data_IF_515060214944
#
_entry.id   IF_515060214944
#
_cell.length_a   1.000
_cell.length_b   1.000
_cell.length_c   1.000
_cell.angle_alpha   90.00
_cell.angle_beta   90.00
_cell.angle_gamma   90.00
#
_symmetry.space_group_name_H-M   'P 1'
#
loop_
_entity.id
_entity.type
_entity.pdbx_description
1 polymer ?
#
# COMPACT_ATOMS: atom_id res chain seq x y z
N UNK A 1 -8.64 10.07 25.60
CA UNK A 1 -7.10 10.44 25.21
C UNK A 1 -7.08 11.17 23.72
N UNK A 2 -7.94 11.92 23.60
CA UNK A 2 -6.73 13.45 24.63
C UNK A 2 -5.90 13.67 23.66
N UNK A 3 -6.59 14.73 22.28
CA UNK A 3 -6.07 16.04 22.11
C UNK A 3 -5.15 15.66 20.65
N UNK A 4 -5.42 15.60 19.52
CA UNK A 4 -4.98 15.84 18.02
C UNK A 4 -5.68 17.45 17.65
N UNK A 5 -5.72 18.55 18.29
CA UNK A 5 -6.96 19.57 17.46
C UNK A 5 -6.18 20.28 15.76
N UNK A 6 -5.31 19.42 15.59
CA UNK A 6 -4.54 20.39 14.02
C UNK A 6 -4.18 18.66 13.83
N UNK A 7 -4.13 18.83 12.21
CA UNK A 7 -3.53 17.46 11.78
C UNK A 7 -1.60 17.69 11.45
N UNK A 8 -1.25 16.62 11.37
CA UNK A 8 0.17 16.43 10.84
C UNK A 8 0.21 17.44 9.76
N UNK A 9 2.06 17.81 9.67
CA UNK A 9 2.68 18.72 9.00
C UNK A 9 2.00 18.28 7.46
N UNK A 10 2.55 17.13 7.17
CA UNK A 10 2.35 16.46 5.66
C UNK A 10 0.98 16.60 5.15
N UNK A 11 0.01 16.70 6.17
CA UNK A 11 -1.30 16.92 5.96
C UNK A 11 -2.45 18.28 5.71
N UNK A 12 -1.06 19.01 6.39
CA UNK A 12 -2.02 20.68 6.15
C UNK A 12 -2.30 21.46 5.20
N UNK A 13 -1.87 20.85 4.41
CA UNK A 13 -1.98 21.30 3.09
C UNK A 13 -3.37 20.89 2.11
N UNK A 14 -3.50 19.46 2.27
CA UNK A 14 -4.16 18.53 2.29
C UNK A 14 -5.70 18.88 2.97
N UNK A 15 -5.44 19.23 4.14
CA UNK A 15 -6.46 19.41 5.23
C UNK A 15 -7.11 21.19 5.24
N UNK A 16 -6.35 22.24 4.78
CA UNK A 16 -6.83 23.42 4.17
C UNK A 16 -7.58 22.87 3.28
N UNK A 17 -6.88 22.22 1.52
CA UNK A 17 -7.78 22.35 0.49
C UNK A 17 -9.21 21.32 0.60
N UNK A 18 -9.40 20.87 1.42
CA UNK A 18 -10.32 19.37 2.12
C UNK A 18 -11.67 21.11 2.65
N UNK A 19 -11.12 21.86 3.38
CA UNK A 19 -11.70 22.37 3.85
C UNK A 19 -12.72 23.66 3.11
N UNK A 20 -11.79 23.76 2.32
CA UNK A 20 -11.91 24.86 1.18
C UNK A 20 -12.35 24.24 0.24
N UNK A 21 -12.68 23.67 -0.13
CA UNK A 21 -13.13 22.59 -1.38
C UNK A 21 -14.82 22.18 -1.21
N UNK A 22 -15.86 22.69 -2.11
CA UNK A 22 -16.94 22.00 -1.86
C UNK A 22 -17.29 20.33 -2.05
N UNK A 23 -18.40 20.00 -1.06
CA UNK A 23 -18.67 18.36 -0.81
C UNK A 23 -18.71 17.66 -2.16
N UNK A 24 -19.20 18.78 -3.26
CA UNK A 24 -19.97 17.85 -4.90
C UNK A 24 -18.75 17.74 -5.50
N UNK A 25 -17.50 18.39 -5.53
CA UNK A 25 -16.57 17.81 -6.03
C UNK A 25 -15.64 16.74 -5.80
N UNK A 26 -15.71 16.85 -4.09
CA UNK A 26 -15.54 15.14 -3.70
C UNK A 26 -16.51 14.11 -4.22
N UNK A 27 -17.45 14.07 -4.07
CA UNK A 27 -18.46 13.08 -4.53
C UNK A 27 -18.23 13.01 -6.00
N UNK A 28 -18.08 14.31 -7.16
CA UNK A 28 -18.00 13.92 -8.61
C UNK A 28 -16.53 13.08 -8.88
N UNK A 29 -15.43 13.64 -8.15
CA UNK A 29 -13.81 12.76 -8.07
C UNK A 29 -14.24 11.70 -7.50
N UNK A 30 -15.11 10.84 -6.70
CA UNK A 30 -15.15 9.48 -6.19
C UNK A 30 -15.89 8.95 -7.52
N UNK A 31 -16.93 9.60 -8.14
CA UNK A 31 -17.95 8.94 -8.87
C UNK A 31 -17.07 8.94 -10.65
N UNK A 32 -16.14 9.42 -10.75
CA UNK A 32 -14.71 9.78 -11.66
C UNK A 32 -14.05 8.52 -11.13
N UNK A 33 -13.79 8.19 -10.24
CA UNK A 33 -12.47 7.11 -10.14
C UNK A 33 -13.76 6.15 -10.23
N UNK A 34 -14.42 6.02 -9.62
CA UNK A 34 -15.40 4.27 -9.82
C UNK A 34 -15.45 4.18 -11.14
N UNK A 35 -15.92 5.14 -12.04
CA UNK A 35 -16.16 4.78 -13.82
C UNK A 35 -14.42 4.25 -14.22
N UNK A 36 -13.52 5.26 -13.52
CA UNK A 36 -12.40 4.90 -14.10
C UNK A 36 -11.80 3.34 -13.86
N UNK A 37 -12.04 2.93 -12.78
CA UNK A 37 -11.74 1.62 -12.35
C UNK A 37 -12.65 0.74 -12.84
N UNK A 38 -13.92 1.16 -13.36
CA UNK A 38 -15.02 0.06 -14.44
C UNK A 38 -13.99 -0.32 -15.40
N UNK A 39 -13.94 0.85 -16.25
CA UNK A 39 -13.50 0.52 -17.38
C UNK A 39 -11.85 0.24 -17.55
N UNK A 40 -10.78 0.34 -16.56
CA UNK A 40 -9.52 -0.05 -16.48
C UNK A 40 -9.96 -1.78 -16.69
N UNK A 41 -10.96 -2.20 -15.83
CA UNK A 41 -10.86 -3.72 -15.40
C UNK A 41 -10.28 -4.18 -13.98
N UNK A 42 -10.09 -3.08 -13.27
CA UNK A 42 -9.79 -3.32 -11.87
C UNK A 42 -10.67 -4.10 -11.03
N UNK A 43 -11.20 -5.42 -11.22
CA UNK A 43 -11.69 -6.31 -10.39
C UNK A 43 -10.93 -7.17 -9.64
N UNK A 44 -11.92 -7.54 -8.41
CA UNK A 44 -11.39 -8.75 -7.65
C UNK A 44 -12.36 -9.68 -7.97
N UNK A 45 -11.97 -11.47 -7.95
CA UNK A 45 -13.17 -12.25 -7.65
C UNK A 45 -13.35 -12.52 -6.22
N UNK A 46 -14.22 -12.49 -6.17
CA UNK A 46 -14.96 -13.08 -4.36
C UNK A 46 -15.24 -14.64 -4.59
N UNK A 47 -14.12 -15.10 -4.13
CA UNK A 47 -14.51 -16.73 -3.89
C UNK A 47 -15.49 -17.16 -2.65
N UNK A 48 -16.35 -17.48 -3.37
CA UNK A 48 -17.38 -17.85 -1.98
C UNK A 48 -19.12 -18.16 -2.77
N UNK A 49 -19.52 -17.42 -3.45
CA UNK A 49 -20.31 -17.48 -3.89
C UNK A 49 -20.94 -18.21 -4.89
N UNK A 50 -22.02 -18.81 -5.30
CA UNK A 50 -22.00 -19.46 -6.63
C UNK A 50 -22.50 -18.56 -8.02
N UNK A 51 -22.25 -17.18 -7.44
CA UNK A 51 -22.20 -16.66 -8.59
C UNK A 51 -21.15 -15.47 -8.38
N UNK A 52 -20.25 -15.87 -9.12
CA UNK A 52 -18.88 -15.00 -8.62
C UNK A 52 -18.54 -13.28 -9.46
N UNK A 53 -19.39 -12.45 -8.64
CA UNK A 53 -19.93 -11.61 -9.57
C UNK A 53 -18.63 -10.23 -9.50
N UNK A 54 -17.82 -10.25 -10.65
CA UNK A 54 -16.88 -9.34 -10.39
C UNK A 54 -17.03 -8.34 -9.22
N UNK A 55 -16.37 -7.75 -8.37
CA UNK A 55 -16.36 -6.44 -7.75
C UNK A 55 -15.38 -5.50 -7.83
N UNK A 56 -15.72 -4.35 -7.70
CA UNK A 56 -13.97 -3.09 -8.11
C UNK A 56 -13.75 -3.21 -6.94
N UNK A 57 -12.57 -2.88 -6.66
CA UNK A 57 -11.63 -2.76 -6.14
C UNK A 57 -11.97 -1.45 -5.44
N UNK A 58 -12.25 -1.50 -3.69
CA UNK A 58 -12.25 -0.11 -3.27
C UNK A 58 -11.29 0.92 -3.40
N UNK A 59 -11.87 2.32 -3.79
CA UNK A 59 -10.72 3.12 -3.80
C UNK A 59 -10.96 4.01 -2.95
N UNK A 60 -9.83 4.88 -2.23
CA UNK A 60 -10.22 5.78 -1.62
C UNK A 60 -9.52 7.28 -2.26
N UNK A 61 -9.95 8.25 -2.74
CA UNK A 61 -9.78 9.41 -3.28
C UNK A 61 -8.78 10.30 -2.96
N UNK A 62 -8.94 10.06 -1.42
CA UNK A 62 -7.64 11.14 -0.15
C UNK A 62 -6.65 10.11 -0.36
N UNK A 63 -5.39 10.82 -0.47
CA UNK A 63 -4.75 10.05 -0.62
C UNK A 63 -3.39 9.77 0.92
N UNK A 64 -2.68 8.44 1.41
CA UNK A 64 -1.75 8.42 2.16
C UNK A 64 -0.58 9.57 2.04
N UNK A 65 -0.59 10.58 2.67
CA UNK A 65 0.53 11.64 2.32
C UNK A 65 2.01 10.68 3.18
N UNK A 66 3.18 10.46 3.00
CA UNK A 66 4.60 10.08 3.44
C UNK A 66 5.14 11.74 3.11
N UNK A 67 5.89 12.26 4.83
CA UNK A 67 6.97 13.06 4.29
C UNK A 67 8.21 12.68 3.15
N UNK A 68 8.96 13.24 3.01
CA UNK A 68 10.26 13.02 2.69
C UNK A 68 11.22 12.18 3.33
N UNK A 69 11.16 12.42 4.29
CA UNK A 69 12.25 11.79 5.35
C UNK A 69 11.71 10.59 5.70
N UNK A 70 10.17 10.25 5.71
CA UNK A 70 9.69 8.65 6.12
C UNK A 70 9.68 7.94 4.75
N UNK A 71 9.87 8.58 3.76
CA UNK A 71 9.86 7.97 2.25
C UNK A 71 11.07 7.23 2.16
N UNK A 72 12.12 8.27 2.31
CA UNK A 72 13.57 8.15 2.35
C UNK A 72 14.33 6.71 3.22
N UNK A 73 13.76 6.56 4.58
CA UNK A 73 13.89 5.76 5.19
C UNK A 73 13.49 4.46 5.08
N UNK A 74 11.80 4.59 4.15
CA UNK A 74 11.02 2.69 4.22
C UNK A 74 12.22 2.67 2.97
N UNK A 75 11.81 3.57 1.50
CA UNK A 75 12.51 2.93 0.62
C UNK A 75 13.87 2.04 0.62
N UNK A 76 14.85 2.73 1.26
CA UNK A 76 16.22 1.94 1.47
C UNK A 76 15.60 0.96 2.38
N UNK A 77 15.25 0.65 4.09
CA UNK A 77 14.75 -0.58 3.98
C UNK A 77 14.35 -1.59 3.19
N UNK A 78 13.19 -1.08 1.94
CA UNK A 78 12.68 -1.91 1.43
C UNK A 78 13.49 -2.71 0.45
N UNK A 79 14.82 -1.56 -0.22
CA UNK A 79 15.78 -2.04 -1.14
C UNK A 79 16.55 -3.05 -0.55
N UNK A 80 17.05 -2.92 0.95
CA UNK A 80 17.99 -3.71 1.84
C UNK A 80 17.21 -5.30 1.87
N UNK A 81 16.28 -5.23 2.41
CA UNK A 81 15.13 -6.27 2.74
C UNK A 81 15.11 -7.26 1.26
N UNK A 82 14.47 -6.59 0.29
CA UNK A 82 14.15 -7.48 -1.27
C UNK A 82 15.49 -8.11 -1.38
N UNK A 83 17.07 -7.45 -1.39
CA UNK A 83 18.06 -7.68 -1.72
C UNK A 83 18.47 -9.11 -1.10
N UNK A 84 18.27 -9.13 0.60
CA UNK A 84 18.45 -9.81 1.21
C UNK A 84 17.60 -11.37 1.19
N UNK A 85 16.35 -11.08 1.35
CA UNK A 85 15.85 -12.05 0.65
C UNK A 85 15.72 -12.57 -0.77
N UNK A 86 16.25 -11.78 -1.99
CA UNK A 86 16.33 -12.76 -3.18
C UNK A 86 18.05 -13.80 -2.73
N UNK A 87 19.04 -12.47 -2.13
CA UNK A 87 19.99 -13.71 -1.88
C UNK A 87 19.57 -14.92 -1.14
N UNK A 88 18.84 -15.17 -0.29
CA UNK A 88 18.42 -15.93 0.47
C UNK A 88 17.88 -16.95 -0.18
N UNK A 89 16.69 -16.70 -0.98
CA UNK A 89 16.44 -17.41 -2.13
C UNK A 89 17.17 -18.33 -2.68
N UNK A 90 18.29 -17.61 -3.18
CA UNK A 90 19.22 -18.02 -4.47
C UNK A 90 19.98 -19.11 -3.75
N UNK A 91 20.55 -19.27 -2.37
CA UNK A 91 20.97 -19.42 -1.56
C UNK A 91 20.31 -20.94 -1.14
N UNK A 92 19.31 -20.74 -0.60
CA UNK A 92 18.77 -22.34 -0.14
C UNK A 92 17.85 -22.82 -1.12
N UNK A 93 17.82 -22.30 -2.38
CA UNK A 93 17.62 -23.24 -3.51
C UNK A 93 19.13 -23.45 -4.14
N UNK A 94 20.29 -23.11 -3.66
CA UNK A 94 21.54 -22.89 -4.55
C UNK A 94 22.53 -23.97 -3.50
N UNK A 95 23.09 -23.17 -3.40
CA UNK A 95 24.80 -24.01 -2.08
C UNK A 95 24.24 -24.25 -1.12
N UNK A 96 23.00 -23.20 -0.43
CA UNK A 96 22.36 -23.28 1.30
C UNK A 96 23.14 -23.34 2.29
N UNK A 97 24.34 -22.20 1.67
CA UNK A 97 25.67 -21.78 2.77
C UNK A 97 25.15 -21.12 4.26
N UNK A 98 23.93 -20.53 4.43
CA UNK A 98 23.53 -19.95 5.26
C UNK A 98 22.94 -21.15 6.23
N UNK A 99 22.37 -21.92 6.12
CA UNK A 99 22.10 -23.41 7.02
C UNK A 99 23.05 -24.29 6.93
N UNK A 100 24.13 -24.30 5.76
CA UNK A 100 25.95 -25.32 6.43
C UNK A 100 26.12 -23.78 7.42
N UNK A 101 26.03 -22.70 7.27
CA UNK A 101 26.32 -21.91 8.83
C UNK A 101 25.82 -21.90 9.95
N UNK A 102 24.34 -22.68 9.92
CA UNK A 102 23.69 -22.78 11.00
C UNK A 102 23.09 -21.05 11.31
N UNK A 103 22.92 -20.05 10.58
CA UNK A 103 22.21 -19.49 10.56
C UNK A 103 20.76 -19.19 10.69
N UNK A 104 20.13 -20.21 9.18
CA UNK A 104 19.68 -20.55 9.70
C UNK A 104 18.79 -22.04 9.74
N UNK A 105 17.93 -22.66 10.38
CA UNK A 105 17.29 -24.07 10.79
C UNK A 105 17.42 -24.92 9.73
N UNK A 106 17.45 -26.26 9.64
CA UNK A 106 17.02 -27.25 8.58
C UNK A 106 15.91 -27.37 8.88
N UNK A 107 15.34 -27.57 9.47
CA UNK A 107 14.32 -28.08 9.66
C UNK A 107 12.72 -27.20 9.93
N UNK A 108 13.22 -26.05 9.11
CA UNK A 108 11.63 -24.90 9.00
C UNK A 108 11.35 -24.80 7.83
#
# INVERSE_FOLDING_TARGET
MGAATAPRDVYARLARWLQETPPEILASRRAQAELLFRRIGITFAVYGDKDAAERLIPFDIIPRLFARSEWSRLEQGLFQRVKALNMFLTDVYGKQEVLAAGIVPRDL
#
